data_IF_198695098242
#
_entry.id   IF_198695098242
#
_cell.length_a   1.000
_cell.length_b   1.000
_cell.length_c   1.000
_cell.angle_alpha   90.00
_cell.angle_beta   90.00
_cell.angle_gamma   90.00
#
_symmetry.space_group_name_H-M   'P 1'
#
loop_
_entity.id
_entity.type
_entity.pdbx_description
1 polymer ?
#
# COMPACT_ATOMS: atom_id res chain seq x y z
N UNK A 1 -1.95 -2.38 8.65
CA UNK A 1 -1.48 -0.98 7.47
C UNK A 1 -0.99 -2.06 6.07
N UNK A 2 -1.91 -1.65 5.23
CA UNK A 2 -2.10 -1.65 3.53
C UNK A 2 -0.67 -1.14 3.43
N UNK A 3 -0.10 -2.29 2.52
CA UNK A 3 1.23 -1.84 1.68
C UNK A 3 0.47 -0.61 0.79
N UNK A 4 1.21 0.52 0.62
CA UNK A 4 1.30 1.61 -0.19
C UNK A 4 1.72 1.25 -1.96
N UNK A 5 2.49 -0.34 -2.20
CA UNK A 5 2.37 -0.29 -3.38
C UNK A 5 2.22 -1.87 -3.08
N UNK A 6 1.60 -2.19 -4.24
CA UNK A 6 0.84 -3.69 -4.39
C UNK A 6 2.14 -5.09 -4.42
N UNK A 7 1.72 -6.19 -4.64
CA UNK A 7 2.91 -7.41 -4.60
C UNK A 7 3.08 -7.31 -5.87
N UNK A 8 4.26 -7.17 -6.65
CA UNK A 8 4.26 -7.24 -8.11
C UNK A 8 4.43 -8.78 -8.69
N UNK A 9 4.72 -9.80 -7.38
CA UNK A 9 4.55 -10.84 -7.33
C UNK A 9 3.91 -11.48 -6.28
N UNK A 10 3.03 -12.65 -6.20
CA UNK A 10 2.60 -13.21 -4.82
C UNK A 10 3.47 -13.94 -4.13
N UNK A 11 2.96 -13.64 -3.22
CA UNK A 11 4.01 -14.44 -2.02
C UNK A 11 4.32 -16.21 -2.02
N UNK A 12 3.42 -16.72 -3.10
CA UNK A 12 3.82 -18.55 -3.03
C UNK A 12 3.92 -18.52 -4.82
N UNK A 13 4.37 -17.31 -5.30
CA UNK A 13 4.44 -17.45 -7.23
C UNK A 13 6.30 -17.64 -7.23
N UNK A 14 7.12 -17.04 -6.38
CA UNK A 14 8.42 -17.23 -6.37
C UNK A 14 9.11 -18.94 -7.11
N UNK A 15 10.04 -19.24 -7.85
CA UNK A 15 10.83 -19.95 -8.40
C UNK A 15 12.39 -19.89 -8.38
N UNK A 16 13.21 -20.68 -7.64
CA UNK A 16 12.12 -22.48 -7.50
C UNK A 16 11.66 -21.88 -6.16
N UNK A 17 11.18 -23.27 -5.83
CA UNK A 17 10.09 -23.12 -4.45
C UNK A 17 11.41 -23.27 -2.87
N UNK A 18 11.28 -22.33 -2.20
CA UNK A 18 11.84 -22.45 -0.94
C UNK A 18 10.99 -23.10 0.15
N UNK A 19 11.35 -24.14 0.62
CA UNK A 19 9.90 -25.06 1.46
C UNK A 19 10.97 -24.88 3.15
N UNK A 20 9.84 -24.32 4.20
CA UNK A 20 10.09 -24.39 5.11
C UNK A 20 10.62 -26.09 5.95
N UNK A 21 10.82 -25.97 7.14
CA UNK A 21 11.08 -27.35 8.22
C UNK A 21 10.15 -28.23 7.96
N UNK A 22 8.49 -27.33 7.93
CA UNK A 22 7.11 -28.45 8.20
C UNK A 22 7.05 -29.06 6.18
N UNK A 23 8.03 -28.73 5.71
CA UNK A 23 8.29 -28.88 4.32
C UNK A 23 6.90 -28.26 3.26
N UNK A 24 6.47 -27.19 3.30
CA UNK A 24 5.64 -26.55 2.92
C UNK A 24 6.35 -25.51 1.93
N UNK A 25 5.81 -25.01 1.14
CA UNK A 25 6.39 -24.12 0.62
C UNK A 25 6.23 -22.55 0.91
N UNK A 26 7.00 -21.99 1.56
CA UNK A 26 7.61 -20.50 2.50
C UNK A 26 7.25 -19.41 1.34
N UNK A 27 6.38 -18.44 2.10
CA UNK A 27 5.75 -17.42 1.10
C UNK A 27 7.32 -16.26 1.15
N UNK A 28 7.12 -15.49 -0.03
CA UNK A 28 7.83 -14.33 0.03
C UNK A 28 7.08 -13.45 -0.10
N UNK A 29 7.77 -12.58 1.45
CA UNK A 29 6.85 -11.49 2.03
C UNK A 29 7.60 -10.19 2.16
N UNK A 30 7.24 -9.10 2.30
CA UNK A 30 8.01 -8.23 1.81
C UNK A 30 7.72 -7.09 3.54
N UNK A 31 9.33 -6.81 4.05
CA UNK A 31 9.22 -6.17 5.33
C UNK A 31 8.53 -4.78 4.96
N UNK A 32 7.91 -3.85 5.47
CA UNK A 32 7.44 -2.56 6.00
C UNK A 32 8.04 -1.85 7.14
N UNK A 33 8.51 -2.61 7.82
CA UNK A 33 9.06 -2.40 8.93
C UNK A 33 10.08 -1.06 8.92
N UNK A 34 10.06 0.24 9.84
CA UNK A 34 11.02 0.85 9.35
C UNK A 34 12.79 0.57 9.20
N UNK A 35 12.75 -0.81 10.11
CA UNK A 35 14.56 -1.24 9.97
C UNK A 35 15.08 -1.82 8.84
N UNK A 36 13.65 -2.72 8.23
CA UNK A 36 14.22 -3.15 7.27
C UNK A 36 13.12 -2.99 6.20
N UNK A 37 12.94 -1.36 5.70
CA UNK A 37 11.76 -1.67 4.83
C UNK A 37 12.19 -1.61 3.10
N UNK A 38 10.97 -2.41 2.61
CA UNK A 38 10.72 -3.15 1.07
C UNK A 38 12.08 -4.44 1.01
N UNK A 39 12.37 -4.66 2.21
CA UNK A 39 13.03 -5.75 2.25
C UNK A 39 12.37 -7.70 1.79
N UNK A 40 12.45 -8.45 1.20
CA UNK A 40 12.01 -9.45 0.84
C UNK A 40 12.65 -10.44 2.33
N UNK A 41 11.66 -11.42 2.96
CA UNK A 41 11.87 -12.52 3.59
C UNK A 41 11.24 -13.74 3.28
N UNK A 42 11.30 -15.06 3.31
CA UNK A 42 10.46 -16.08 3.52
C UNK A 42 10.45 -16.34 4.83
N UNK A 43 9.02 -16.85 5.36
CA UNK A 43 8.34 -17.23 6.57
C UNK A 43 7.49 -18.92 6.37
N UNK A 44 7.87 -18.87 7.72
CA UNK A 44 6.82 -20.72 7.75
C UNK A 44 5.43 -19.96 7.68
N UNK A 45 4.39 -20.92 6.39
CA UNK A 45 3.19 -20.19 6.26
C UNK A 45 2.19 -20.61 7.10
N UNK A 46 2.33 -21.08 8.62
CA UNK A 46 1.97 -20.85 9.66
C UNK A 46 2.15 -19.83 10.29
N UNK A 47 2.82 -19.19 10.37
CA UNK A 47 3.26 -17.81 10.76
C UNK A 47 2.65 -17.48 12.24
N UNK A 48 3.25 -17.67 12.98
CA UNK A 48 3.49 -17.48 14.36
C UNK A 48 2.07 -18.35 15.15
N UNK A 49 1.60 -19.25 14.44
CA UNK A 49 0.46 -20.01 14.79
C UNK A 49 1.44 -21.45 15.47
N UNK A 50 0.62 -22.12 16.85
CA UNK A 50 1.31 -23.34 17.07
C UNK A 50 2.08 -24.52 15.91
N UNK A 51 1.56 -23.94 14.83
CA UNK A 51 2.24 -25.36 13.50
C UNK A 51 3.52 -24.10 12.82
N UNK A 52 3.83 -23.08 13.70
CA UNK A 52 5.10 -22.29 13.28
C UNK A 52 6.30 -23.60 13.55
N UNK A 53 7.42 -23.24 12.72
CA UNK A 53 8.44 -24.14 13.11
C UNK A 53 9.53 -23.07 12.66
N UNK A 54 9.13 -21.72 12.94
CA UNK A 54 10.38 -20.37 13.11
C UNK A 54 10.94 -20.29 11.57
N UNK A 55 11.13 -21.20 10.65
CA UNK A 55 11.51 -21.00 9.53
C UNK A 55 11.46 -19.36 8.58
N UNK A 56 12.82 -18.96 9.00
CA UNK A 56 13.04 -17.45 8.48
C UNK A 56 14.65 -17.31 8.07
N UNK A 57 14.19 -16.47 6.58
CA UNK A 57 15.15 -16.13 5.66
C UNK A 57 14.76 -14.79 4.84
N UNK A 58 16.26 -14.07 4.75
CA UNK A 58 16.18 -12.62 4.37
C UNK A 58 16.57 -13.26 2.52
N UNK A 59 15.67 -12.79 1.82
CA UNK A 59 15.71 -12.96 0.68
C UNK A 59 17.18 -11.99 -0.66
N UNK A 60 16.57 -10.65 0.08
CA UNK A 60 17.58 -9.28 -0.05
C UNK A 60 18.48 -9.51 1.10
N UNK A 61 19.71 -8.60 0.50
CA UNK A 61 20.97 -8.09 1.20
C UNK A 61 20.47 -6.84 2.29
N UNK A 62 21.25 -6.91 2.59
CA UNK A 62 20.60 -5.88 4.50
C UNK A 62 20.62 -4.33 3.40
N UNK A 63 19.95 -3.32 3.64
CA UNK A 63 19.90 -2.11 2.83
C UNK A 63 20.76 -1.28 3.59
N UNK A 64 21.81 -0.39 3.23
CA UNK A 64 22.98 0.41 4.08
C UNK A 64 21.76 1.51 4.31
N UNK A 65 22.26 2.41 5.24
CA UNK A 65 21.54 3.49 6.11
C UNK A 65 20.96 4.84 5.33
N UNK A 66 22.04 4.52 3.66
CA UNK A 66 21.02 5.47 2.93
C UNK A 66 19.68 4.82 2.33
N UNK A 67 19.88 3.76 1.84
CA UNK A 67 18.90 2.91 1.26
C UNK A 67 17.66 2.60 1.73
N UNK A 68 18.08 2.64 3.46
CA UNK A 68 16.60 2.74 4.44
C UNK A 68 16.22 3.57 4.70
N UNK A 69 16.93 4.87 4.60
CA UNK A 69 16.00 6.37 4.86
C UNK A 69 15.65 6.81 3.54
N UNK A 70 16.14 7.02 2.51
CA UNK A 70 15.29 7.03 1.11
C UNK A 70 14.09 6.16 0.72
N UNK A 71 14.09 4.99 1.12
CA UNK A 71 13.11 4.21 1.06
C UNK A 71 12.14 4.60 1.82
N UNK A 72 12.08 4.71 3.38
CA UNK A 72 11.71 5.72 4.43
C UNK A 72 10.64 6.95 4.11
N UNK A 73 11.79 7.93 3.23
CA UNK A 73 11.33 9.53 2.72
C UNK A 73 10.04 9.39 1.67
N UNK A 74 10.74 8.29 0.99
CA UNK A 74 9.61 8.21 -0.88
C UNK A 74 8.67 7.44 -0.31
N UNK A 75 8.49 6.61 0.93
CA UNK A 75 7.08 6.00 1.23
C UNK A 75 6.36 7.04 2.32
N UNK A 76 7.03 7.93 2.67
CA UNK A 76 6.14 9.08 3.68
C UNK A 76 5.83 10.22 2.80
N UNK A 77 6.29 10.30 1.60
CA UNK A 77 6.02 11.37 0.38
C UNK A 77 5.17 10.91 -0.12
N UNK A 78 4.92 9.07 -0.31
CA UNK A 78 3.82 8.96 -1.44
C UNK A 78 2.53 8.86 -0.31
N UNK A 79 2.60 8.45 1.19
CA UNK A 79 1.25 9.11 1.90
C UNK A 79 1.07 10.42 2.00
N UNK A 80 1.75 11.27 2.15
CA UNK A 80 1.13 12.37 1.96
C UNK A 80 0.69 13.19 0.77
N UNK A 81 1.13 12.54 -0.61
CA UNK A 81 0.51 13.05 -1.80
C UNK A 81 -1.03 12.38 -1.77
N UNK A 82 -1.16 11.06 -1.42
CA UNK A 82 -2.37 10.06 -1.49
C UNK A 82 -3.00 10.68 -0.57
N UNK A 83 -2.92 11.00 0.87
CA UNK A 83 -3.74 11.87 1.65
C UNK A 83 -4.31 14.04 1.06
N UNK A 84 -3.50 14.16 0.23
CA UNK A 84 -3.77 15.47 -0.45
C UNK A 84 -4.45 15.80 -1.53
N UNK A 85 -4.00 13.80 -2.35
CA UNK A 85 -5.15 14.28 -3.60
C UNK A 85 -6.70 13.02 -3.09
N UNK A 86 -6.48 13.06 -1.72
CA UNK A 86 -7.98 12.54 -1.24
C UNK A 86 -9.13 13.90 -1.04
N UNK A 87 -7.97 14.83 -0.42
CA UNK A 87 -8.56 16.36 0.42
C UNK A 87 -8.96 17.01 -1.07
N UNK A 88 -8.39 17.27 -2.16
CA UNK A 88 -8.98 17.48 -3.93
C UNK A 88 -10.24 17.35 -3.98
N UNK A 89 -10.15 15.61 -3.97
CA UNK A 89 -10.76 14.56 -4.69
C UNK A 89 -12.42 15.27 -3.85
N UNK A 90 -12.60 15.45 -2.45
CA UNK A 90 -13.64 15.63 -1.62
C UNK A 90 -13.85 17.05 -1.92
N UNK A 91 -12.92 18.37 -2.24
CA UNK A 91 -13.22 19.50 -2.63
C UNK A 91 -13.45 19.47 -3.77
N UNK A 92 -13.26 18.76 -5.04
CA UNK A 92 -13.98 18.56 -6.24
C UNK A 92 -15.25 18.18 -6.29
N UNK A 93 -15.76 17.70 -5.35
CA UNK A 93 -16.69 16.90 -5.65
C UNK A 93 -17.72 17.59 -4.63
N UNK A 94 -17.06 18.93 -3.44
CA UNK A 94 -18.13 19.70 -3.17
C UNK A 94 -18.33 20.85 -4.16
N UNK A 95 -17.72 21.47 -4.97
CA UNK A 95 -17.59 22.28 -5.97
C UNK A 95 -18.11 21.82 -6.69
N UNK A 96 -18.12 20.70 -7.35
CA UNK A 96 -19.54 19.97 -8.88
C UNK A 96 -20.77 20.23 -7.69
N UNK A 97 -20.90 20.05 -6.66
CA UNK A 97 -22.55 19.75 -6.14
C UNK A 97 -22.60 21.39 -6.09
N UNK A 98 -22.31 22.07 -5.52
CA UNK A 98 -22.32 23.37 -5.62
C UNK A 98 -22.91 23.94 -7.21
N UNK A 99 -21.69 23.96 -7.62
CA UNK A 99 -21.74 24.32 -9.46
C UNK A 99 -23.18 23.46 -9.63
N UNK A 100 -23.67 22.40 -9.61
CA UNK A 100 -25.00 21.80 -9.98
C UNK A 100 -26.20 22.62 -9.15
N UNK A 101 -25.97 23.11 -7.82
CA UNK A 101 -27.29 24.22 -6.93
C UNK A 101 -27.27 25.19 -7.89
N UNK A 102 -26.32 25.95 -7.88
CA UNK A 102 -26.46 26.97 -8.72
C UNK A 102 -27.01 27.05 -10.44
N UNK A 103 -26.68 26.10 -10.98
CA UNK A 103 -27.16 25.87 -12.35
C UNK A 103 -28.57 26.11 -12.20
N UNK A 104 -28.81 24.74 -11.63
CA UNK A 104 -30.76 24.58 -11.00
C UNK A 104 -31.58 25.97 -11.09
N UNK A 105 -30.46 26.68 -9.82
CA UNK A 105 -30.98 28.27 -9.51
C UNK A 105 -31.38 29.27 -10.30
N UNK A 106 -30.14 29.18 -11.46
CA UNK A 106 -30.20 30.32 -12.41
C UNK A 106 -31.11 29.82 -13.11
N UNK A 107 -31.60 28.64 -13.63
CA UNK A 107 -32.78 27.80 -14.48
C UNK A 107 -34.32 28.31 -14.01
N UNK A 108 -34.53 28.57 -12.83
CA UNK A 108 -35.43 28.47 -12.16
C UNK A 108 -35.50 30.43 -12.33
N UNK A 109 -34.79 30.87 -11.60
CA UNK A 109 -34.68 32.32 -12.13
C UNK A 109 -35.03 32.94 -13.47
N UNK A 110 -34.72 32.45 -14.88
CA UNK A 110 -34.93 32.67 -15.68
C UNK A 110 -36.41 32.38 -16.33
N UNK A 111 -37.16 30.81 -15.43
CA UNK A 111 -38.34 30.39 -15.46
C UNK A 111 -39.36 31.35 -14.93
N UNK A 112 -39.17 32.29 -13.60
CA UNK A 112 -39.75 33.20 -12.91
C UNK A 112 -39.34 34.53 -13.67
N UNK A 113 -38.84 34.86 -14.74
CA UNK A 113 -38.43 36.11 -15.44
C UNK A 113 -39.30 36.17 -16.64
N UNK A 114 -39.93 34.86 -17.35
CA UNK A 114 -40.92 34.52 -18.71
C UNK A 114 -42.36 34.62 -18.75
#
# INVERSE_FOLDING_TARGET
MRSPVPYRVGPLEHSPAVLCDCRRKAPCWTSWSNDSPGRRYYRCPAGLTAGDCGFFRWIDHEATPYERQLTRDLRDAVWQLQREKGEDLRMDNVVQRENGDLMQLKEQLQKDEA
#
